data_IF_829985955575
#
_entry.id   IF_829985955575
#
_cell.length_a   1.000
_cell.length_b   1.000
_cell.length_c   1.000
_cell.angle_alpha   90.00
_cell.angle_beta   90.00
_cell.angle_gamma   90.00
#
_symmetry.space_group_name_H-M   'P 1'
#
loop_
_entity.id
_entity.type
_entity.pdbx_description
1 polymer ?
#
# COMPACT_ATOMS: atom_id res chain seq x y z
N UNK A 1 51.83 -5.94 -67.63
CA UNK A 1 52.24 -5.67 -66.39
C UNK A 1 53.77 -5.87 -66.33
N UNK A 2 53.98 -4.82 -65.37
CA UNK A 2 55.72 -4.79 -65.07
C UNK A 2 56.05 -5.75 -64.19
N UNK A 3 56.66 -7.10 -64.47
CA UNK A 3 56.89 -8.34 -63.52
C UNK A 3 57.90 -7.55 -62.54
N UNK A 4 57.66 -7.54 -61.50
CA UNK A 4 58.75 -6.47 -60.77
C UNK A 4 59.50 -7.83 -59.75
N UNK A 5 60.67 -7.76 -60.56
CA UNK A 5 61.42 -9.16 -59.80
C UNK A 5 61.80 -8.73 -58.42
N UNK A 6 61.62 -10.23 -57.33
CA UNK A 6 61.62 -9.69 -56.17
C UNK A 6 63.47 -9.53 -55.52
N UNK A 7 63.70 -8.62 -54.89
CA UNK A 7 64.89 -8.59 -54.44
C UNK A 7 65.34 -9.33 -53.19
N UNK A 8 66.68 -9.62 -53.46
CA UNK A 8 67.29 -10.49 -52.50
C UNK A 8 68.34 -9.75 -51.66
N UNK A 9 68.78 -9.48 -50.78
CA UNK A 9 70.03 -8.95 -49.82
C UNK A 9 71.43 -8.26 -50.84
N UNK A 10 71.52 -8.71 -51.83
CA UNK A 10 72.18 -8.37 -52.80
C UNK A 10 71.88 -8.95 -54.30
N UNK A 11 70.77 -8.19 -54.96
CA UNK A 11 70.56 -8.03 -55.99
C UNK A 11 69.04 -8.53 -56.52
N UNK A 12 68.61 -9.04 -57.64
CA UNK A 12 67.52 -9.66 -58.17
C UNK A 12 67.66 -11.23 -57.76
N UNK A 13 66.57 -12.14 -57.57
CA UNK A 13 66.30 -13.25 -57.55
C UNK A 13 66.91 -13.60 -59.06
N UNK A 14 67.91 -14.86 -58.67
CA UNK A 14 68.72 -15.01 -59.88
C UNK A 14 67.42 -16.21 -60.74
N UNK A 15 67.01 -17.13 -60.15
CA UNK A 15 66.20 -18.39 -60.61
C UNK A 15 64.55 -18.09 -60.79
N UNK A 16 64.00 -16.78 -60.27
CA UNK A 16 63.02 -15.86 -60.63
C UNK A 16 63.11 -15.22 -62.13
N UNK A 17 64.00 -14.70 -62.29
CA UNK A 17 64.56 -13.89 -63.57
C UNK A 17 65.28 -15.11 -64.73
N UNK A 18 65.60 -15.93 -64.58
CA UNK A 18 65.73 -16.96 -65.51
C UNK A 18 64.46 -17.71 -65.61
N UNK A 19 63.96 -18.21 -64.53
CA UNK A 19 62.51 -18.57 -65.17
C UNK A 19 61.56 -17.64 -66.41
N UNK A 20 61.37 -16.02 -65.90
CA UNK A 20 60.98 -14.80 -66.63
C UNK A 20 61.43 -15.19 -67.81
N UNK A 21 63.14 -14.73 -68.21
CA UNK A 21 63.41 -14.99 -69.34
C UNK A 21 63.01 -16.32 -70.15
N UNK A 22 63.09 -17.31 -69.50
CA UNK A 22 62.39 -18.46 -70.39
C UNK A 22 60.76 -18.75 -70.43
N UNK A 23 60.12 -17.88 -70.18
CA UNK A 23 58.78 -17.96 -70.37
C UNK A 23 58.75 -16.79 -71.64
N UNK A 24 59.64 -15.47 -71.55
CA UNK A 24 59.33 -14.53 -72.66
C UNK A 24 60.17 -15.09 -73.49
N UNK A 25 60.70 -15.98 -73.92
CA UNK A 25 61.24 -16.76 -74.66
C UNK A 25 60.44 -17.72 -75.52
N UNK A 26 59.73 -18.91 -75.00
CA UNK A 26 58.97 -19.13 -75.22
C UNK A 26 57.30 -18.23 -75.63
N UNK A 27 56.98 -17.06 -75.39
CA UNK A 27 56.22 -16.54 -75.47
C UNK A 27 56.89 -15.55 -77.15
N UNK A 28 57.56 -15.41 -77.16
CA UNK A 28 58.28 -14.87 -78.38
C UNK A 28 58.48 -16.25 -79.55
N UNK A 29 58.70 -17.02 -79.53
CA UNK A 29 58.65 -18.49 -80.37
C UNK A 29 57.10 -18.39 -80.58
N UNK A 30 55.89 -18.41 -80.20
CA UNK A 30 54.68 -18.87 -80.11
C UNK A 30 54.30 -18.05 -80.76
N UNK A 31 54.53 -16.23 -80.66
CA UNK A 31 54.73 -15.26 -81.93
C UNK A 31 54.52 -15.11 -82.88
N UNK A 32 55.83 -15.64 -82.98
CA UNK A 32 56.30 -16.26 -84.35
C UNK A 32 55.87 -17.22 -85.28
N UNK A 33 55.63 -18.10 -84.39
CA UNK A 33 54.59 -19.03 -85.11
C UNK A 33 53.05 -18.91 -85.86
N UNK A 34 52.96 -18.35 -85.01
CA UNK A 34 51.62 -17.03 -85.42
C UNK A 34 51.86 -16.07 -86.32
N UNK A 35 52.25 -15.79 -86.23
CA UNK A 35 52.59 -14.45 -87.48
C UNK A 35 53.09 -15.67 -88.81
N UNK A 36 53.83 -16.38 -88.67
CA UNK A 36 54.45 -17.21 -90.20
C UNK A 36 52.75 -17.69 -90.50
N UNK A 37 51.92 -18.29 -89.83
CA UNK A 37 50.52 -19.03 -89.89
C UNK A 37 49.56 -17.91 -90.50
N UNK A 38 49.75 -16.61 -90.34
CA UNK A 38 49.29 -15.63 -90.29
C UNK A 38 49.19 -14.45 -91.87
N UNK A 39 50.61 -15.32 -92.10
CA UNK A 39 51.39 -14.29 -93.31
C UNK A 39 51.02 -15.69 -94.61
N UNK A 40 50.84 -17.11 -93.84
CA UNK A 40 50.36 -18.03 -95.30
C UNK A 40 49.03 -17.95 -95.29
N UNK A 41 48.21 -17.62 -94.20
CA UNK A 41 46.89 -17.12 -94.77
C UNK A 41 46.46 -15.94 -95.68
N UNK A 42 47.38 -14.59 -95.36
CA UNK A 42 47.17 -13.67 -96.35
C UNK A 42 47.87 -14.19 -97.56
N UNK A 43 48.56 -15.01 -98.20
CA UNK A 43 48.81 -15.38 -99.22
C UNK A 43 47.56 -15.92 -100.05
N UNK A 44 47.07 -16.99 -99.28
CA UNK A 44 45.80 -17.90 -99.35
C UNK A 44 44.79 -17.12 -99.83
N UNK A 45 44.74 -15.58 -99.15
CA UNK A 45 43.45 -14.99 -99.39
C UNK A 45 43.87 -13.89 -101.08
N UNK A 46 45.01 -13.54 -101.08
CA UNK A 46 45.30 -13.07 -102.12
C UNK A 46 45.36 -13.22 -103.24
N UNK A 47 45.62 -15.02 -103.22
CA UNK A 47 45.48 -15.98 -104.58
C UNK A 47 44.04 -16.06 -104.57
N UNK A 48 43.06 -16.00 -103.76
CA UNK A 48 41.42 -16.48 -103.41
C UNK A 48 41.30 -15.11 -104.24
N UNK A 49 41.46 -13.94 -104.01
CA UNK A 49 40.92 -12.83 -104.73
C UNK A 49 41.01 -12.26 -105.89
N UNK A 50 42.47 -12.68 -106.31
CA UNK A 50 42.67 -12.74 -107.59
C UNK A 50 41.80 -13.68 -108.61
N UNK A 51 41.87 -14.93 -108.33
CA UNK A 51 40.84 -16.00 -108.64
C UNK A 51 39.55 -15.42 -109.11
N UNK A 52 38.75 -14.99 -107.79
CA UNK A 52 37.42 -13.99 -107.62
C UNK A 52 37.28 -12.92 -108.58
N UNK A 53 38.43 -12.19 -108.85
CA UNK A 53 38.48 -11.21 -109.50
C UNK A 53 38.55 -11.63 -111.11
N UNK A 54 39.00 -12.59 -111.38
CA UNK A 54 38.99 -13.01 -113.15
C UNK A 54 37.19 -13.61 -112.74
N UNK A 55 37.14 -14.07 -111.94
CA UNK A 55 35.57 -15.12 -112.26
C UNK A 55 34.50 -13.99 -112.29
N UNK A 56 34.57 -12.38 -111.65
CA UNK A 56 33.83 -11.50 -111.42
C UNK A 56 33.72 -11.05 -113.08
N UNK A 57 35.26 -10.52 -113.80
CA UNK A 57 34.99 -10.15 -115.15
C UNK A 57 34.80 -11.02 -115.82
N UNK A 58 34.20 -11.97 -115.92
CA UNK A 58 33.85 -13.19 -117.32
C UNK A 58 31.62 -12.30 -116.92
N UNK A 59 31.53 -12.38 -115.97
CA UNK A 59 29.92 -12.63 -115.52
C UNK A 59 29.34 -11.06 -115.90
N UNK A 60 30.04 -10.11 -116.57
CA UNK A 60 29.29 -8.58 -117.09
C UNK A 60 29.14 -9.00 -117.94
N UNK A 61 28.82 -9.68 -119.16
CA UNK A 61 28.17 -10.02 -120.48
C UNK A 61 26.67 -10.14 -120.43
N UNK A 62 26.25 -10.94 -119.27
CA UNK A 62 25.07 -11.57 -119.48
C UNK A 62 23.99 -11.04 -117.96
N UNK A 63 24.31 -9.90 -117.89
CA UNK A 63 23.99 -8.92 -116.76
C UNK A 63 22.54 -8.60 -116.60
N UNK A 64 21.42 -8.54 -117.56
CA UNK A 64 20.53 -7.96 -117.69
C UNK A 64 19.27 -8.96 -117.52
N UNK A 65 18.82 -10.13 -118.19
CA UNK A 65 18.44 -10.56 -118.10
C UNK A 65 18.48 -11.55 -116.37
N UNK A 66 19.40 -11.91 -116.13
CA UNK A 66 19.83 -12.30 -114.85
C UNK A 66 19.49 -11.54 -113.71
N UNK A 67 19.31 -9.93 -114.00
CA UNK A 67 19.09 -9.34 -112.92
C UNK A 67 17.38 -9.63 -112.44
N UNK A 68 16.88 -9.85 -113.24
CA UNK A 68 15.20 -9.66 -112.88
C UNK A 68 14.69 -10.87 -112.32
N UNK A 69 15.69 -12.19 -112.25
CA UNK A 69 15.35 -13.48 -111.99
C UNK A 69 16.34 -13.95 -110.89
N UNK A 70 17.00 -12.81 -110.74
CA UNK A 70 18.09 -12.77 -109.45
C UNK A 70 17.25 -11.73 -108.40
N UNK A 71 16.33 -10.71 -108.53
CA UNK A 71 15.76 -10.14 -107.66
C UNK A 71 14.10 -10.85 -107.80
N UNK A 72 13.72 -11.39 -108.09
CA UNK A 72 12.74 -12.01 -107.76
C UNK A 72 12.77 -13.41 -106.61
N UNK A 73 14.32 -14.27 -106.67
CA UNK A 73 15.25 -15.11 -106.25
C UNK A 73 15.40 -14.28 -104.89
N UNK A 74 15.89 -13.34 -104.67
CA UNK A 74 16.82 -12.55 -103.20
C UNK A 74 15.23 -12.09 -103.05
N UNK A 75 14.00 -11.46 -103.60
CA UNK A 75 12.90 -11.53 -102.93
C UNK A 75 12.57 -12.59 -101.69
N UNK A 76 12.50 -13.90 -102.55
CA UNK A 76 11.70 -14.82 -102.28
C UNK A 76 12.88 -15.24 -100.86
N UNK A 77 14.14 -15.54 -101.01
CA UNK A 77 14.75 -15.32 -100.08
C UNK A 77 15.05 -14.40 -99.19
N UNK A 78 14.19 -13.47 -98.92
CA UNK A 78 14.54 -12.30 -98.19
C UNK A 78 12.86 -12.44 -97.39
N UNK A 79 11.99 -13.17 -98.41
CA UNK A 79 10.29 -13.36 -97.20
C UNK A 79 10.77 -14.28 -96.91
N UNK A 80 11.45 -15.15 -97.48
CA UNK A 80 11.64 -16.45 -96.43
C UNK A 80 12.88 -16.18 -94.91
N UNK A 81 13.67 -15.66 -95.02
CA UNK A 81 14.18 -15.34 -93.77
C UNK A 81 13.32 -14.38 -93.27
N UNK A 82 12.73 -13.24 -93.14
CA UNK A 82 11.81 -12.72 -92.60
C UNK A 82 11.02 -13.44 -91.62
N UNK A 83 9.87 -14.48 -92.26
CA UNK A 83 9.41 -15.47 -91.61
C UNK A 83 10.24 -16.43 -90.88
N UNK A 84 11.01 -17.01 -91.31
CA UNK A 84 11.90 -17.64 -90.09
C UNK A 84 12.68 -16.77 -89.32
N UNK A 85 13.06 -15.57 -89.09
CA UNK A 85 12.98 -14.56 -88.19
C UNK A 85 11.76 -14.39 -87.27
N UNK A 86 11.07 -13.85 -88.05
CA UNK A 86 9.91 -13.88 -87.06
C UNK A 86 9.07 -14.67 -85.91
N UNK A 87 9.55 -16.22 -86.96
CA UNK A 87 9.20 -17.59 -86.16
C UNK A 87 10.33 -17.33 -84.77
N UNK A 88 11.53 -17.57 -85.12
CA UNK A 88 12.33 -17.71 -84.40
C UNK A 88 12.06 -16.65 -83.16
N UNK A 89 12.10 -14.94 -83.42
CA UNK A 89 11.85 -13.99 -82.10
C UNK A 89 10.03 -14.58 -81.73
N UNK A 90 9.40 -15.29 -82.20
CA UNK A 90 8.06 -15.95 -81.52
C UNK A 90 8.49 -16.58 -80.42
N UNK A 91 9.16 -17.64 -80.79
CA UNK A 91 9.74 -19.14 -80.27
C UNK A 91 11.40 -18.61 -79.14
N UNK A 92 11.91 -17.50 -79.32
CA UNK A 92 12.81 -17.51 -78.40
C UNK A 92 11.95 -16.61 -77.38
N UNK A 93 10.42 -15.72 -78.06
CA UNK A 93 9.98 -14.89 -77.12
C UNK A 93 8.83 -15.42 -75.92
N UNK A 94 8.70 -16.73 -76.41
CA UNK A 94 7.98 -17.90 -75.62
C UNK A 94 9.08 -18.54 -74.67
N UNK A 95 9.76 -18.82 -74.49
CA UNK A 95 10.76 -18.96 -74.09
C UNK A 95 11.58 -18.19 -73.25
N UNK A 96 11.38 -16.94 -73.12
CA UNK A 96 11.52 -16.01 -72.67
C UNK A 96 10.84 -16.12 -71.58
N UNK A 97 9.38 -16.48 -72.24
CA UNK A 97 8.31 -16.30 -71.29
C UNK A 97 7.76 -17.76 -70.12
N UNK A 98 7.86 -18.30 -70.69
CA UNK A 98 8.16 -19.89 -70.06
C UNK A 98 9.26 -19.61 -68.50
N UNK A 99 10.54 -19.14 -69.20
CA UNK A 99 11.49 -18.92 -68.19
C UNK A 99 11.06 -18.27 -66.91
N UNK A 100 10.70 -17.10 -67.30
CA UNK A 100 10.10 -15.68 -66.45
C UNK A 100 9.43 -16.53 -65.55
N UNK A 101 8.19 -17.02 -66.42
CA UNK A 101 7.53 -17.53 -65.19
C UNK A 101 7.59 -19.13 -64.64
N UNK A 102 8.51 -19.60 -64.99
CA UNK A 102 9.20 -20.73 -63.86
C UNK A 102 10.26 -19.78 -62.65
N UNK A 103 11.26 -18.94 -63.08
CA UNK A 103 11.57 -18.11 -62.49
C UNK A 103 10.59 -17.58 -61.00
N UNK A 104 9.40 -17.08 -61.78
CA UNK A 104 8.67 -16.15 -60.74
C UNK A 104 7.88 -17.24 -59.96
N UNK A 105 7.65 -18.40 -60.57
CA UNK A 105 6.92 -19.85 -59.62
C UNK A 105 8.14 -20.12 -58.48
N UNK A 106 9.11 -19.85 -59.04
CA UNK A 106 10.06 -20.52 -57.92
C UNK A 106 10.63 -19.66 -56.52
N UNK A 107 10.43 -18.51 -56.85
CA UNK A 107 10.28 -17.14 -56.42
C UNK A 107 9.41 -17.21 -55.45
N UNK A 108 7.95 -17.28 -55.83
CA UNK A 108 6.90 -17.23 -54.64
C UNK A 108 7.05 -18.20 -54.02
N UNK A 109 7.38 -19.75 -54.70
CA UNK A 109 7.20 -20.72 -53.42
C UNK A 109 8.16 -20.60 -52.44
N UNK A 110 9.25 -20.28 -52.86
CA UNK A 110 10.67 -20.03 -51.66
C UNK A 110 9.95 -18.81 -50.61
N UNK A 111 9.36 -17.50 -51.26
CA UNK A 111 8.57 -16.51 -50.77
C UNK A 111 7.80 -16.89 -49.60
N UNK A 112 6.94 -18.10 -50.03
CA UNK A 112 6.06 -18.40 -49.41
C UNK A 112 6.29 -19.96 -48.23
N UNK A 113 7.69 -20.42 -48.71
CA UNK A 113 8.28 -21.27 -47.19
C UNK A 113 8.75 -20.39 -46.53
N UNK A 114 9.51 -18.71 -46.88
CA UNK A 114 10.16 -18.61 -45.55
C UNK A 114 9.04 -17.77 -44.94
N UNK A 115 8.15 -17.12 -45.90
CA UNK A 115 6.84 -16.85 -44.70
C UNK A 115 6.43 -17.87 -43.50
N UNK A 116 6.48 -18.66 -44.18
CA UNK A 116 5.79 -19.89 -43.10
C UNK A 116 6.78 -20.37 -42.05
N UNK A 117 7.85 -20.28 -42.49
CA UNK A 117 9.23 -20.46 -41.60
C UNK A 117 9.25 -19.32 -40.60
N UNK A 118 9.25 -18.01 -41.10
CA UNK A 118 8.71 -16.69 -40.44
C UNK A 118 7.68 -16.86 -38.80
N UNK A 119 6.57 -17.57 -39.75
CA UNK A 119 5.07 -17.02 -38.80
C UNK A 119 5.46 -18.69 -37.90
N UNK A 120 6.16 -19.76 -38.04
CA UNK A 120 6.27 -20.53 -37.11
C UNK A 120 7.45 -20.33 -36.22
N UNK A 121 8.23 -20.00 -36.36
CA UNK A 121 9.61 -18.90 -35.81
C UNK A 121 8.62 -18.21 -34.35
N UNK A 122 7.80 -17.28 -35.13
CA UNK A 122 7.68 -16.00 -34.17
C UNK A 122 6.48 -16.53 -33.02
N UNK A 123 5.70 -17.39 -33.58
CA UNK A 123 4.69 -18.31 -32.92
C UNK A 123 5.21 -19.56 -32.18
N UNK A 124 6.53 -19.94 -32.26
CA UNK A 124 7.44 -20.45 -30.88
C UNK A 124 7.81 -19.88 -29.96
N UNK A 125 8.46 -18.15 -30.49
CA UNK A 125 9.05 -17.17 -29.73
C UNK A 125 7.97 -17.21 -28.87
N UNK A 126 7.14 -16.90 -29.11
CA UNK A 126 5.48 -15.95 -28.72
C UNK A 126 5.43 -16.98 -27.64
N UNK A 127 4.82 -18.50 -27.64
CA UNK A 127 4.98 -19.71 -27.15
C UNK A 127 5.86 -20.17 -25.79
N UNK A 128 6.73 -19.88 -25.90
CA UNK A 128 7.86 -19.88 -24.92
C UNK A 128 7.91 -18.50 -23.74
N UNK A 129 7.90 -17.20 -24.74
CA UNK A 129 7.81 -15.92 -24.04
C UNK A 129 6.52 -15.92 -23.18
N UNK A 130 5.57 -16.23 -23.63
CA UNK A 130 4.37 -16.27 -22.35
C UNK A 130 4.51 -17.49 -21.47
N UNK A 131 5.09 -18.41 -21.47
CA UNK A 131 5.55 -19.66 -20.68
C UNK A 131 6.37 -19.39 -19.81
N UNK A 132 7.46 -18.57 -20.11
CA UNK A 132 8.36 -17.91 -19.30
C UNK A 132 7.62 -16.80 -18.35
N UNK A 133 6.76 -15.75 -18.92
CA UNK A 133 5.97 -15.00 -18.06
C UNK A 133 5.45 -15.82 -17.70
N UNK A 134 4.49 -16.75 -17.43
CA UNK A 134 3.85 -17.83 -16.49
C UNK A 134 4.73 -18.18 -15.29
N UNK A 135 5.81 -18.57 -15.76
CA UNK A 135 6.82 -19.36 -14.56
C UNK A 135 7.34 -18.44 -14.06
N UNK A 136 7.29 -17.34 -14.38
CA UNK A 136 7.73 -15.90 -13.51
C UNK A 136 6.56 -15.76 -12.75
N UNK A 137 5.61 -15.11 -13.03
CA UNK A 137 4.30 -14.79 -12.29
C UNK A 137 4.06 -15.91 -11.25
N UNK A 138 3.81 -17.62 -11.68
CA UNK A 138 4.02 -18.25 -11.01
C UNK A 138 5.10 -18.18 -9.62
N UNK A 139 6.37 -18.28 -9.80
CA UNK A 139 7.18 -18.02 -8.51
C UNK A 139 7.15 -17.02 -7.93
N UNK A 140 6.37 -15.71 -8.75
CA UNK A 140 6.62 -14.55 -7.75
C UNK A 140 5.05 -14.84 -6.94
N UNK A 141 4.14 -15.09 -7.19
CA UNK A 141 2.86 -15.97 -6.36
C UNK A 141 3.14 -16.20 -5.33
N UNK A 142 4.04 -17.77 -5.55
CA UNK A 142 4.34 -18.53 -4.40
C UNK A 142 5.59 -17.81 -3.38
N UNK A 143 6.13 -17.05 -3.84
CA UNK A 143 7.46 -16.11 -2.74
C UNK A 143 6.45 -15.04 -2.19
N UNK A 144 5.39 -14.26 -2.88
CA UNK A 144 4.26 -13.27 -1.93
C UNK A 144 3.55 -14.07 -1.02
N UNK A 145 3.19 -15.04 -1.29
CA UNK A 145 2.51 -16.44 -0.86
C UNK A 145 3.27 -16.81 0.26
N UNK A 146 4.52 -17.32 0.44
CA UNK A 146 5.56 -17.82 1.59
C UNK A 146 5.49 -16.40 2.43
N UNK A 147 5.86 -15.18 1.64
CA UNK A 147 6.17 -13.92 2.97
C UNK A 147 5.33 -13.39 3.64
N UNK A 148 3.81 -13.85 2.69
CA UNK A 148 2.62 -13.23 3.61
C UNK A 148 2.33 -14.41 4.74
N UNK A 149 2.76 -15.87 4.31
CA UNK A 149 2.48 -16.72 5.54
C UNK A 149 3.35 -16.53 7.06
N UNK A 150 4.95 -16.03 6.64
CA UNK A 150 5.81 -16.11 7.85
C UNK A 150 5.36 -14.34 8.40
N UNK A 151 4.98 -13.64 7.37
CA UNK A 151 4.51 -12.17 8.26
C UNK A 151 3.39 -12.25 8.92
N UNK A 152 2.54 -13.19 8.73
CA UNK A 152 1.06 -13.38 9.90
C UNK A 152 2.07 -14.45 10.68
N UNK A 153 2.75 -15.22 10.49
CA UNK A 153 3.14 -16.12 11.64
C UNK A 153 3.92 -15.62 12.67
N UNK A 154 5.08 -14.64 12.12
CA UNK A 154 6.08 -13.75 12.99
C UNK A 154 5.36 -12.82 14.14
N UNK A 155 3.55 -11.92 12.89
CA UNK A 155 2.77 -11.20 13.71
C UNK A 155 2.42 -11.79 14.80
N UNK A 156 2.17 -13.02 14.48
CA UNK A 156 1.13 -13.80 15.69
C UNK A 156 2.11 -14.11 16.73
N UNK A 157 3.34 -14.68 16.73
CA UNK A 157 4.07 -14.78 18.00
C UNK A 157 4.10 -13.45 18.56
N UNK A 158 4.62 -12.57 18.14
CA UNK A 158 4.67 -11.04 18.77
C UNK A 158 3.64 -10.91 19.83
N UNK A 159 2.39 -11.13 18.74
CA UNK A 159 0.54 -11.04 19.51
C UNK A 159 0.77 -12.00 20.91
N UNK A 160 1.63 -13.17 20.67
CA UNK A 160 1.22 -14.12 21.97
C UNK A 160 1.84 -13.66 22.79
N UNK A 161 3.46 -13.47 22.54
CA UNK A 161 4.36 -12.90 23.71
C UNK A 161 3.94 -11.12 24.24
N UNK A 162 3.45 -10.62 23.46
CA UNK A 162 2.94 -9.17 24.11
C UNK A 162 1.98 -9.97 25.07
N UNK A 163 1.20 -10.61 24.87
CA UNK A 163 -0.30 -11.26 25.73
C UNK A 163 0.06 -11.87 27.06
N UNK A 164 1.46 -12.82 26.44
CA UNK A 164 2.05 -13.69 27.86
C UNK A 164 2.75 -12.50 28.97
N UNK A 165 3.22 -11.21 28.19
CA UNK A 165 3.78 -10.64 28.68
C UNK A 165 3.53 -9.73 30.13
N UNK A 166 1.78 -9.07 29.10
CA UNK A 166 1.02 -8.25 29.72
C UNK A 166 0.37 -9.26 30.86
N UNK A 167 -0.17 -10.67 30.45
CA UNK A 167 -0.41 -11.55 31.50
C UNK A 167 0.53 -11.61 33.12
N UNK A 168 1.78 -11.88 32.97
CA UNK A 168 2.86 -11.83 33.83
C UNK A 168 2.85 -10.44 34.96
N UNK A 169 3.08 -9.28 33.80
CA UNK A 169 2.45 -7.61 34.40
C UNK A 169 1.31 -7.60 35.22
N UNK A 170 0.19 -8.40 34.96
CA UNK A 170 -0.72 -8.24 35.57
C UNK A 170 -1.30 -9.29 36.68
N UNK A 171 -0.75 -10.14 36.31
CA UNK A 171 -0.44 -11.41 37.67
C UNK A 171 0.52 -11.02 38.72
N UNK A 172 1.81 -10.07 38.10
CA UNK A 172 3.01 -9.13 39.39
C UNK A 172 1.98 -8.31 40.47
N UNK A 173 1.49 -7.40 39.71
CA UNK A 173 -0.10 -6.38 39.80
C UNK A 173 -0.67 -6.81 40.80
N UNK A 174 -1.30 -7.71 40.66
CA UNK A 174 -2.25 -8.41 41.53
C UNK A 174 -1.81 -8.72 42.90
N UNK A 175 -0.65 -9.47 42.78
CA UNK A 175 -0.04 -10.25 44.10
C UNK A 175 0.65 -8.93 45.04
N UNK A 176 1.08 -8.08 43.94
CA UNK A 176 1.17 -6.82 44.87
C UNK A 176 0.62 -6.15 45.50
N UNK A 177 -0.75 -6.11 45.06
CA UNK A 177 -1.97 -5.47 45.12
C UNK A 177 -2.51 -6.68 46.39
N UNK A 178 -2.26 -7.54 46.52
CA UNK A 178 -2.96 -8.51 47.94
C UNK A 178 -1.85 -8.46 48.68
N UNK A 179 -0.69 -8.02 48.78
CA UNK A 179 0.30 -7.87 49.17
C UNK A 179 0.22 -6.65 50.26
N UNK A 180 -0.16 -5.66 49.30
CA UNK A 180 -0.44 -3.95 50.01
C UNK A 180 -1.61 -4.04 51.02
N UNK A 181 -3.17 -4.78 50.30
CA UNK A 181 -3.92 -5.05 50.92
C UNK A 181 -3.91 -5.57 52.44
N UNK A 182 -3.49 -6.75 52.20
CA UNK A 182 -3.01 -8.17 53.41
C UNK A 182 -2.01 -6.64 54.65
N UNK A 183 -1.30 -6.04 54.55
CA UNK A 183 -0.38 -5.19 55.00
C UNK A 183 -1.00 -4.17 56.01
N UNK A 184 -1.94 -3.57 54.93
CA UNK A 184 -2.80 -2.78 55.47
C UNK A 184 -3.46 -3.20 56.24
N UNK A 185 -4.49 -3.94 55.95
CA UNK A 185 -5.47 -4.92 57.40
C UNK A 185 -4.17 -4.89 58.41
N UNK A 186 -3.58 -5.58 57.90
CA UNK A 186 -2.25 -6.12 59.44
C UNK A 186 -2.54 -4.59 60.04
N UNK A 187 -1.66 -3.59 59.88
CA UNK A 187 -1.18 -2.23 60.52
C UNK A 187 -3.04 -2.13 61.04
N UNK A 188 -4.16 -2.19 59.99
CA UNK A 188 -5.34 -1.58 60.97
C UNK A 188 -5.75 -2.50 62.03
N UNK A 189 -5.50 -3.61 62.01
CA UNK A 189 -5.82 -4.94 63.00
C UNK A 189 -4.53 -4.42 64.58
N UNK A 190 -3.43 -4.16 64.22
CA UNK A 190 -2.46 -3.52 65.00
C UNK A 190 -2.79 -2.08 65.80
N UNK A 191 -3.09 -1.38 64.80
CA UNK A 191 -3.41 -0.07 65.25
C UNK A 191 -5.23 -0.42 66.56
N UNK A 192 -5.66 -0.99 66.00
CA UNK A 192 -7.31 -1.45 66.31
C UNK A 192 -7.27 -2.09 67.88
N UNK A 193 -6.13 -2.74 68.19
CA UNK A 193 -5.70 -3.79 69.28
C UNK A 193 -4.81 -2.73 70.22
N UNK A 194 -3.97 -1.66 69.63
CA UNK A 194 -3.43 -0.64 70.31
C UNK A 194 -4.40 0.08 70.90
N UNK A 195 -5.30 0.85 70.12
CA UNK A 195 -6.54 1.33 70.72
C UNK A 195 -7.22 0.76 71.67
N UNK A 196 -7.21 -0.51 71.73
CA UNK A 196 -8.03 -1.32 72.69
C UNK A 196 -7.34 -1.49 73.78
N UNK A 197 -6.37 -1.54 73.74
CA UNK A 197 -5.85 -1.58 74.73
C UNK A 197 -5.19 -0.09 75.75
N UNK A 198 -5.40 0.88 75.14
CA UNK A 198 -5.27 2.18 75.85
C UNK A 198 -6.45 2.34 76.13
N UNK A 199 -7.48 2.11 75.52
CA UNK A 199 -8.76 2.03 76.20
C UNK A 199 -9.23 1.49 77.55
N UNK A 200 -8.97 0.27 77.26
CA UNK A 200 -8.73 -0.57 78.66
C UNK A 200 -7.36 -0.07 79.98
N UNK A 201 -6.34 0.43 79.49
CA UNK A 201 -5.57 1.10 80.29
C UNK A 201 -6.26 2.47 81.35
N UNK A 202 -6.95 3.03 80.39
CA UNK A 202 -7.38 4.62 80.46
C UNK A 202 -8.76 4.03 81.59
N UNK A 203 -9.51 3.02 81.31
CA UNK A 203 -10.80 1.93 82.20
C UNK A 203 -9.87 1.70 83.46
N UNK A 204 -8.91 0.78 83.31
CA UNK A 204 -8.40 0.62 84.54
C UNK A 204 -7.51 1.55 85.71
N UNK A 205 -7.24 2.54 85.02
CA UNK A 205 -6.42 3.76 85.56
C UNK A 205 -7.71 4.72 86.64
N UNK A 206 -9.03 4.82 85.63
CA UNK A 206 -10.36 5.13 85.92
C UNK A 206 -11.08 4.39 87.04
N UNK A 207 -11.07 3.29 87.34
CA UNK A 207 -11.38 2.24 88.38
C UNK A 207 -10.48 2.16 89.47
N UNK A 208 -9.23 2.62 89.19
CA UNK A 208 -8.34 2.62 90.16
C UNK A 208 -8.47 4.16 91.43
N UNK A 209 -8.78 5.30 90.66
CA UNK A 209 -9.05 6.50 90.76
C UNK A 209 -10.41 6.64 91.45
N UNK A 210 -11.30 5.81 91.13
CA UNK A 210 -12.63 5.74 91.53
C UNK A 210 -12.23 5.02 92.75
N UNK A 211 -11.37 4.00 92.69
CA UNK A 211 -11.16 2.93 94.23
C UNK A 211 -10.55 3.79 95.28
N UNK A 212 -9.67 4.25 94.68
CA UNK A 212 -8.77 5.31 95.97
C UNK A 212 -9.75 6.34 96.37
N UNK A 213 -10.68 7.18 95.79
CA UNK A 213 -11.87 8.31 96.37
C UNK A 213 -12.54 7.84 97.15
N UNK A 214 -13.40 6.61 96.63
CA UNK A 214 -14.00 5.89 97.53
C UNK A 214 -13.34 5.17 98.67
N UNK A 215 -12.25 5.12 99.29
CA UNK A 215 -11.51 4.59 100.31
C UNK A 215 -11.27 5.77 100.99
N UNK A 216 -10.94 7.04 100.35
CA UNK A 216 -10.62 8.36 100.86
C UNK A 216 -11.99 8.75 101.38
N UNK A 217 -13.42 8.69 100.64
CA UNK A 217 -14.16 9.19 101.18
C UNK A 217 -15.10 7.89 102.53
N UNK A 218 -14.72 6.71 102.69
CA UNK A 218 -14.79 5.90 103.63
C UNK A 218 -14.07 6.13 105.05
N UNK A 219 -12.75 7.14 104.45
CA UNK A 219 -11.95 7.01 105.88
C UNK A 219 -12.58 8.15 106.42
N UNK A 220 -12.93 9.40 105.42
CA UNK A 220 -13.53 10.24 105.57
C UNK A 220 -14.98 10.27 106.60
N UNK A 221 -15.44 9.67 106.39
CA UNK A 221 -16.75 9.38 106.71
C UNK A 221 -16.66 8.20 107.94
N UNK A 222 -15.74 7.77 108.37
CA UNK A 222 -15.06 7.16 109.23
C UNK A 222 -14.48 7.86 110.53
N UNK A 223 -13.62 8.79 109.94
CA UNK A 223 -13.28 9.63 110.99
C UNK A 223 -14.49 10.75 111.61
N UNK A 224 -15.23 10.91 110.52
CA UNK A 224 -16.32 11.99 110.87
C UNK A 224 -17.37 10.99 111.95
N UNK A 225 -17.80 9.20 111.66
CA UNK A 225 -18.39 9.00 112.70
C UNK A 225 -17.43 8.70 114.26
N UNK A 226 -15.92 8.44 113.85
CA UNK A 226 -15.51 8.43 115.26
C UNK A 226 -15.18 9.85 115.95
N UNK A 227 -15.23 11.24 115.18
CA UNK A 227 -15.76 12.62 116.12
C UNK A 227 -17.18 12.84 116.67
N UNK A 228 -18.09 11.79 115.66
CA UNK A 228 -19.27 12.21 116.14
C UNK A 228 -19.87 11.14 117.51
N UNK A 229 -18.75 10.49 117.35
CA UNK A 229 -18.89 9.39 118.66
C UNK A 229 -18.10 9.91 120.00
N UNK A 230 -16.74 10.41 119.85
CA UNK A 230 -16.42 11.40 120.80
C UNK A 230 -17.60 12.25 121.29
N UNK A 231 -17.71 12.93 120.38
CA UNK A 231 -18.65 14.27 120.72
C UNK A 231 -20.11 13.54 121.20
N UNK A 232 -20.13 12.84 121.16
CA UNK A 232 -21.16 12.13 121.94
C UNK A 232 -21.26 11.03 123.30
N UNK A 233 -19.75 10.31 123.30
CA UNK A 233 -19.15 10.47 124.71
C UNK A 233 -18.83 10.98 125.43
N UNK A 234 -18.54 12.72 124.87
CA UNK A 234 -18.25 13.45 125.39
C UNK A 234 -19.51 14.03 126.07
N UNK A 235 -20.57 14.20 125.25
CA UNK A 235 -21.84 14.56 125.64
C UNK A 235 -22.19 13.35 126.57
N UNK A 236 -22.18 12.07 126.39
CA UNK A 236 -22.63 11.51 127.93
C UNK A 236 -21.74 11.43 128.80
N UNK A 237 -20.67 11.99 128.68
CA UNK A 237 -20.06 12.19 130.13
C UNK A 237 -20.50 13.65 130.37
N UNK A 238 -20.51 14.68 130.06
CA UNK A 238 -21.77 16.01 130.39
C UNK A 238 -22.56 15.71 130.78
N UNK A 239 -23.70 14.33 130.75
CA UNK A 239 -24.79 14.33 130.53
C UNK A 239 -24.27 13.32 132.10
N UNK A 240 -22.89 12.89 131.72
CA UNK A 240 -23.20 11.97 132.98
C UNK A 240 -22.89 12.95 134.71
N UNK A 241 -21.83 14.15 134.45
CA UNK A 241 -21.88 14.79 135.12
C UNK A 241 -22.30 15.79 135.53
N UNK A 242 -23.13 16.49 134.46
CA UNK A 242 -24.99 16.94 134.91
C UNK A 242 -25.75 15.95 135.47
N UNK A 243 -25.88 14.86 134.97
CA UNK A 243 -26.25 13.70 136.57
C UNK A 243 -26.24 13.57 137.50
N UNK A 244 -24.70 14.05 137.91
CA UNK A 244 -24.09 13.89 138.79
C UNK A 244 -24.52 15.19 139.69
N UNK A 245 -24.35 16.35 138.62
CA UNK A 245 -24.99 17.65 139.16
C UNK A 245 -26.80 17.90 139.62
N UNK A 246 -27.47 16.97 138.44
CA UNK A 246 -28.98 16.55 138.64
C UNK A 246 -29.06 15.74 139.77
N UNK A 247 -28.29 14.25 140.39
CA UNK A 247 -28.51 13.82 141.59
C UNK A 247 -28.75 15.41 143.18
N UNK A 248 -27.50 16.01 142.84
CA UNK A 248 -27.57 16.85 144.07
C UNK A 248 -28.91 17.67 143.77
N UNK A 249 -28.91 18.28 142.36
CA UNK A 249 -29.89 18.98 142.32
C UNK A 249 -31.08 17.86 142.88
N UNK A 250 -31.32 16.41 142.18
CA UNK A 250 -32.92 15.59 142.27
C UNK A 250 -33.10 15.60 143.83
N UNK A 251 -31.77 15.25 144.83
CA UNK A 251 -31.94 15.48 146.49
C UNK A 251 -32.96 16.53 146.70
N UNK A 252 -32.98 17.99 145.43
CA UNK A 252 -33.35 19.27 146.05
C UNK A 252 -34.67 19.29 144.94
N UNK A 253 -34.40 18.53 143.96
CA UNK A 253 -36.04 18.51 143.42
C UNK A 253 -37.25 17.17 143.42
N UNK A 254 -36.59 16.66 144.50
CA UNK A 254 -37.24 14.86 145.01
C UNK A 254 -38.38 15.68 145.80
N UNK A 255 -38.27 16.78 146.31
CA UNK A 255 -39.49 17.86 146.75
C UNK A 255 -40.21 18.27 145.12
N UNK A 256 -40.06 18.30 143.99
CA UNK A 256 -40.58 19.57 143.06
C UNK A 256 -40.68 18.83 142.22
N UNK A 257 -40.61 17.35 141.93
CA UNK A 257 -40.76 16.42 140.79
C UNK A 257 -42.12 15.34 140.78
N UNK A 258 -42.66 15.77 142.02
CA UNK A 258 -43.78 14.99 142.57
C UNK A 258 -44.96 15.49 141.94
N UNK A 259 -44.43 16.90 140.67
CA UNK A 259 -45.94 17.43 140.50
C UNK A 259 -45.78 17.85 139.08
N UNK A 260 -44.13 17.39 138.04
CA UNK A 260 -44.37 17.31 137.08
C UNK A 260 -44.29 16.49 136.34
N UNK A 261 -44.46 14.89 136.76
CA UNK A 261 -44.20 13.78 136.04
C UNK A 261 -44.95 12.87 135.00
N UNK A 262 -46.04 13.95 134.58
CA UNK A 262 -47.49 13.67 133.98
C UNK A 262 -47.25 14.13 132.57
N UNK A 263 -46.36 15.33 132.26
CA UNK A 263 -46.83 15.82 130.91
C UNK A 263 -46.43 15.70 129.78
N UNK A 264 -45.39 15.09 129.80
CA UNK A 264 -44.16 14.88 128.85
C UNK A 264 -43.41 13.83 128.39
N UNK A 265 -44.27 12.57 128.47
CA UNK A 265 -44.76 11.26 128.30
C UNK A 265 -44.54 11.07 126.87
N UNK A 266 -44.78 11.71 126.15
CA UNK A 266 -46.26 11.89 124.66
C UNK A 266 -45.87 12.72 123.22
N UNK A 267 -44.43 13.47 123.25
CA UNK A 267 -44.53 14.07 122.21
C UNK A 267 -43.06 13.77 121.44
N UNK A 268 -42.59 12.54 121.71
CA UNK A 268 -41.48 12.13 121.11
C UNK A 268 -41.49 10.91 119.77
N UNK A 269 -43.55 10.80 119.55
CA UNK A 269 -43.79 9.50 119.28
C UNK A 269 -44.38 10.24 117.66
N UNK A 270 -44.73 11.46 117.37
CA UNK A 270 -45.06 11.66 115.98
C UNK A 270 -44.21 12.56 115.25
N UNK A 271 -42.80 12.54 115.50
CA UNK A 271 -41.39 12.94 114.40
C UNK A 271 -41.63 11.67 113.03
N UNK A 272 -42.83 11.30 112.65
CA UNK A 272 -42.77 10.44 111.56
C UNK A 272 -43.59 11.35 110.38
N UNK A 273 -44.31 12.77 110.33
CA UNK A 273 -44.28 13.60 109.38
C UNK A 273 -43.13 14.03 108.42
N UNK A 274 -41.78 14.70 109.27
CA UNK A 274 -41.02 15.28 108.24
C UNK A 274 -40.12 14.37 107.14
N UNK A 275 -40.20 12.93 107.80
CA UNK A 275 -39.69 12.31 106.22
C UNK A 275 -40.43 11.76 105.02
N UNK A 276 -41.95 12.11 105.06
CA UNK A 276 -42.37 12.33 104.23
C UNK A 276 -42.78 12.82 103.05
N UNK A 277 -42.06 13.97 103.56
CA UNK A 277 -42.25 15.84 103.05
C UNK A 277 -40.61 15.56 101.91
N UNK A 278 -39.83 14.50 102.00
CA UNK A 278 -37.96 14.94 102.12
C UNK A 278 -38.51 13.76 100.71
N UNK A 279 -38.92 12.80 100.22
CA UNK A 279 -38.53 11.98 99.34
C UNK A 279 -39.83 12.41 98.16
N UNK A 280 -40.76 13.24 98.36
CA UNK A 280 -41.76 13.82 97.17
C UNK A 280 -40.39 14.76 96.32
N UNK A 281 -39.38 15.17 97.38
CA UNK A 281 -39.10 16.69 96.43
C UNK A 281 -38.15 15.86 95.61
N UNK A 282 -37.35 14.28 95.96
CA UNK A 282 -36.82 14.56 95.07
C UNK A 282 -36.99 13.29 93.62
N UNK A 283 -38.62 12.68 94.19
CA UNK A 283 -39.05 11.80 92.59
C UNK A 283 -39.38 13.34 91.85
N UNK A 284 -39.98 14.19 91.97
CA UNK A 284 -39.88 15.57 91.10
C UNK A 284 -38.85 15.90 90.13
N UNK A 285 -37.62 16.35 90.94
CA UNK A 285 -36.54 16.32 90.17
C UNK A 285 -35.93 15.99 89.29
N UNK A 286 -36.04 14.11 89.68
CA UNK A 286 -35.34 13.34 88.38
C UNK A 286 -36.49 13.54 87.22
N UNK A 287 -37.65 13.58 87.87
CA UNK A 287 -38.63 13.30 86.43
C UNK A 287 -38.69 14.36 85.57
N UNK A 288 -38.12 15.70 85.81
CA UNK A 288 -38.10 16.85 85.16
C UNK A 288 -36.13 16.82 84.41
N UNK A 289 -35.49 16.22 84.87
CA UNK A 289 -34.02 15.99 84.67
C UNK A 289 -34.17 14.89 83.56
N UNK A 290 -35.00 13.92 83.95
CA UNK A 290 -35.11 12.69 82.49
C UNK A 290 -35.78 13.55 81.25
N UNK A 291 -37.00 14.39 81.57
CA UNK A 291 -37.85 15.02 80.34
C UNK A 291 -36.99 15.66 79.76
N UNK A 292 -35.93 16.19 80.07
CA UNK A 292 -34.93 17.56 79.64
C UNK A 292 -33.87 16.55 78.59
N UNK A 293 -33.28 15.53 79.38
CA UNK A 293 -32.48 14.64 78.38
C UNK A 293 -32.99 13.94 77.62
N UNK A 294 -34.39 13.55 77.76
CA UNK A 294 -35.10 12.82 76.16
C UNK A 294 -34.96 14.16 75.33
N UNK A 295 -35.65 15.21 75.43
CA UNK A 295 -35.96 16.27 74.73
C UNK A 295 -34.39 16.97 73.71
N UNK A 296 -33.58 16.94 75.22
CA UNK A 296 -32.17 17.46 74.15
C UNK A 296 -31.46 15.84 73.00
N UNK A 297 -31.70 15.08 73.50
CA UNK A 297 -31.51 13.60 72.72
C UNK A 297 -32.30 13.56 71.52
N UNK A 298 -33.10 14.36 71.70
CA UNK A 298 -34.42 14.11 69.90
C UNK A 298 -33.54 15.34 69.66
N UNK A 299 -33.82 16.33 69.97
CA UNK A 299 -33.20 17.72 69.15
C UNK A 299 -31.49 17.46 68.45
N UNK A 300 -30.94 16.69 69.08
CA UNK A 300 -29.47 16.38 68.44
C UNK A 300 -29.63 15.19 67.49
N UNK A 301 -30.54 14.12 67.63
CA UNK A 301 -30.71 13.59 66.45
C UNK A 301 -31.43 14.23 65.49
N UNK A 302 -32.32 15.03 65.96
CA UNK A 302 -33.16 16.19 63.92
C UNK A 302 -32.25 17.00 63.70
N UNK A 303 -30.81 17.36 64.51
CA UNK A 303 -29.45 17.88 63.76
C UNK A 303 -28.93 17.04 63.34
N UNK A 304 -28.60 15.80 63.47
CA UNK A 304 -27.96 15.54 62.70
C UNK A 304 -28.25 14.64 61.82
N UNK A 305 -29.74 14.33 61.89
CA UNK A 305 -30.69 14.23 60.19
C UNK A 305 -30.68 15.00 59.38
N UNK A 306 -31.02 16.32 59.99
CA UNK A 306 -30.92 17.61 59.30
C UNK A 306 -29.66 17.20 58.55
N UNK A 307 -28.36 17.98 58.84
CA UNK A 307 -26.83 17.47 58.69
C UNK A 307 -26.49 16.76 57.62
N UNK A 308 -27.10 15.41 57.57
CA UNK A 308 -26.94 14.48 56.84
C UNK A 308 -27.85 14.58 55.93
N UNK A 309 -29.16 14.94 55.77
CA UNK A 309 -29.81 15.42 54.72
C UNK A 309 -29.44 16.79 54.19
N UNK A 310 -28.76 17.43 54.65
CA UNK A 310 -27.49 18.89 53.40
C UNK A 310 -25.89 18.61 53.17
N UNK A 311 -25.25 17.58 53.20
CA UNK A 311 -24.68 16.73 52.89
C UNK A 311 -24.86 15.68 52.18
N UNK A 312 -26.07 14.92 51.63
CA UNK A 312 -26.69 14.49 50.84
C UNK A 312 -27.10 15.78 49.26
N UNK A 313 -27.79 16.64 49.75
CA UNK A 313 -27.84 17.33 49.22
C UNK A 313 -26.76 17.98 48.41
N UNK A 314 -25.73 18.47 49.21
CA UNK A 314 -24.27 18.83 48.97
C UNK A 314 -23.85 18.03 47.95
N UNK A 315 -23.78 16.53 48.13
CA UNK A 315 -23.08 15.39 47.36
C UNK A 315 -23.85 15.12 45.73
N UNK A 316 -25.29 15.46 45.75
CA UNK A 316 -26.68 15.33 44.85
C UNK A 316 -25.92 16.45 43.56
N UNK A 317 -25.42 17.62 44.39
CA UNK A 317 -25.33 18.62 43.54
C UNK A 317 -23.86 18.75 42.75
N UNK A 318 -23.42 18.29 43.55
CA UNK A 318 -21.34 17.93 42.92
C UNK A 318 -21.76 16.56 41.76
N UNK A 319 -22.08 15.67 42.11
CA UNK A 319 -22.08 14.73 41.01
C UNK A 319 -23.15 15.20 40.05
N UNK A 320 -24.40 15.88 40.03
CA UNK A 320 -25.30 16.89 38.94
C UNK A 320 -24.04 17.69 38.33
N UNK A 321 -23.43 18.61 38.87
CA UNK A 321 -22.33 19.19 38.27
C UNK A 321 -20.72 18.53 37.42
N UNK A 322 -20.70 17.45 37.93
CA UNK A 322 -19.55 16.66 37.73
C UNK A 322 -20.03 15.81 36.46
N UNK A 323 -21.59 14.94 36.28
CA UNK A 323 -22.29 14.61 35.37
C UNK A 323 -22.55 15.45 34.32
N UNK A 324 -22.43 17.26 34.74
CA UNK A 324 -23.05 18.06 33.15
C UNK A 324 -21.94 18.46 32.83
N UNK A 325 -20.30 18.48 33.22
CA UNK A 325 -19.14 18.37 32.89
C UNK A 325 -18.63 17.39 32.01
N UNK A 326 -19.11 16.29 32.49
CA UNK A 326 -18.64 15.04 31.58
C UNK A 326 -19.94 14.63 30.53
N UNK A 327 -20.56 15.21 30.21
CA UNK A 327 -21.88 15.68 29.22
C UNK A 327 -21.06 16.72 28.39
N UNK A 328 -20.89 17.61 28.68
CA UNK A 328 -20.15 18.68 28.01
C UNK A 328 -18.61 18.29 27.24
N UNK A 329 -17.86 17.47 27.95
CA UNK A 329 -16.61 17.02 27.60
C UNK A 329 -17.21 15.68 26.44
N UNK A 330 -17.96 14.83 26.55
CA UNK A 330 -18.23 14.03 25.67
C UNK A 330 -18.58 14.55 24.56
N UNK A 331 -19.60 15.41 24.25
CA UNK A 331 -19.78 16.03 22.86
C UNK A 331 -18.43 16.87 22.48
N UNK A 332 -17.56 17.56 23.17
CA UNK A 332 -16.70 18.49 22.65
C UNK A 332 -15.64 17.47 21.78
N UNK A 333 -15.37 16.07 22.38
CA UNK A 333 -14.71 15.07 22.24
C UNK A 333 -15.51 14.72 20.76
N UNK A 334 -16.50 14.46 20.79
CA UNK A 334 -17.88 14.23 19.71
C UNK A 334 -17.62 14.88 18.33
N UNK A 335 -17.46 15.93 18.95
CA UNK A 335 -17.32 17.45 17.54
C UNK A 335 -15.64 17.02 17.14
N UNK A 336 -14.86 17.19 17.90
CA UNK A 336 -13.63 16.87 17.20
C UNK A 336 -13.56 16.25 17.00
N UNK A 337 -13.44 14.71 17.20
CA UNK A 337 -13.45 13.60 16.14
C UNK A 337 -14.40 13.70 14.51
N UNK A 338 -15.49 14.33 14.83
CA UNK A 338 -16.40 14.72 13.48
C UNK A 338 -15.74 15.63 12.34
N UNK A 339 -14.85 16.76 13.18
CA UNK A 339 -13.87 17.01 12.24
C UNK A 339 -12.86 16.77 11.74
N UNK A 340 -12.02 15.99 12.39
CA UNK A 340 -11.14 15.41 12.60
C UNK A 340 -11.83 14.19 11.20
N UNK A 341 -12.42 13.34 11.44
CA UNK A 341 -13.33 12.47 10.09
C UNK A 341 -13.60 13.46 9.28
N UNK A 342 -14.11 14.67 8.99
CA UNK A 342 -14.36 15.21 7.56
C UNK A 342 -13.06 15.82 7.02
N UNK A 343 -12.16 16.35 7.97
CA UNK A 343 -11.09 17.18 7.35
C UNK A 343 -9.87 15.60 7.22
N UNK A 344 -9.93 14.79 7.33
CA UNK A 344 -9.55 13.25 7.22
C UNK A 344 -9.81 12.62 5.89
N UNK A 345 -11.16 12.70 5.44
CA UNK A 345 -11.67 12.78 4.27
C UNK A 345 -11.55 13.49 3.37
N UNK A 346 -11.66 14.92 3.59
CA UNK A 346 -11.20 15.99 2.39
C UNK A 346 -10.06 16.40 1.85
N UNK A 347 -8.70 15.35 3.11
CA UNK A 347 -7.77 15.30 2.29
C UNK A 347 -7.28 13.92 1.36
N UNK A 348 -8.17 12.77 1.52
CA UNK A 348 -8.02 11.70 1.34
C UNK A 348 -8.44 12.01 -0.23
N UNK A 349 -9.77 12.77 -0.72
CA UNK A 349 -10.01 13.23 -1.64
C UNK A 349 -9.21 13.95 -2.40
N UNK A 350 -8.78 15.15 -1.98
CA UNK A 350 -7.83 16.09 -2.64
C UNK A 350 -6.73 15.23 -3.29
N UNK A 351 -5.98 14.31 -2.25
CA UNK A 351 -5.31 13.36 -2.80
C UNK A 351 -5.08 12.68 -3.78
N UNK A 352 -6.30 11.93 -4.04
CA UNK A 352 -7.09 10.74 -4.94
C UNK A 352 -7.49 11.94 -6.17
N UNK A 353 -7.66 12.94 -5.98
CA UNK A 353 -8.03 13.75 -7.55
C UNK A 353 -6.35 14.16 -7.93
N UNK A 354 -5.93 14.59 -7.09
CA UNK A 354 -4.10 14.82 -7.33
C UNK A 354 -3.50 13.72 -8.49
N UNK A 355 -3.56 12.66 -7.99
CA UNK A 355 -3.24 11.11 -8.73
C UNK A 355 -4.06 11.18 -9.29
N UNK A 356 -5.21 10.92 -9.88
CA UNK A 356 -6.39 11.17 -10.75
C UNK A 356 -5.42 11.93 -12.10
N UNK A 357 -5.73 13.20 -11.85
CA UNK A 357 -4.73 14.30 -12.64
C UNK A 357 -3.39 13.94 -13.06
N UNK A 358 -2.26 13.32 -12.52
CA UNK A 358 -1.04 12.86 -12.70
C UNK A 358 -1.19 11.61 -13.54
N UNK A 359 -2.23 10.86 -13.20
CA UNK A 359 -1.95 9.72 -13.75
C UNK A 359 -2.88 9.90 -15.52
N UNK A 360 -3.58 11.18 -15.67
CA UNK A 360 -4.06 11.60 -17.04
C UNK A 360 -2.80 12.39 -17.68
N UNK A 361 -2.74 12.69 -17.27
CA UNK A 361 -1.22 13.61 -17.45
C UNK A 361 -0.22 12.99 -18.03
N UNK A 362 0.54 11.64 -17.19
CA UNK A 362 1.29 11.35 -18.08
C UNK A 362 0.60 9.63 -18.95
N UNK A 363 -0.54 9.32 -18.93
CA UNK A 363 -1.24 8.71 -20.10
C UNK A 363 -1.41 9.79 -21.18
N UNK A 364 -1.72 10.81 -21.19
CA UNK A 364 -1.34 11.77 -22.11
C UNK A 364 0.10 11.83 -23.12
N UNK A 365 0.95 12.26 -22.40
CA UNK A 365 2.43 11.84 -22.13
C UNK A 365 2.88 10.95 -22.75
N UNK A 366 2.70 9.72 -22.31
CA UNK A 366 2.66 8.35 -23.16
C UNK A 366 1.89 8.37 -24.31
N UNK A 367 1.04 8.68 -24.71
CA UNK A 367 0.16 8.79 -25.74
C UNK A 367 1.34 9.49 -27.11
N UNK A 368 0.97 11.00 -26.67
CA UNK A 368 1.95 11.44 -27.56
C UNK A 368 3.18 11.23 -27.89
N UNK A 369 4.00 10.78 -26.81
CA UNK A 369 5.33 10.07 -27.06
C UNK A 369 5.18 8.51 -28.06
N UNK A 370 3.97 8.48 -27.91
CA UNK A 370 3.83 7.02 -29.02
C UNK A 370 3.63 7.29 -30.27
N UNK A 371 2.66 8.42 -30.12
CA UNK A 371 2.51 9.35 -31.48
C UNK A 371 3.83 9.70 -32.06
N UNK A 372 4.21 10.49 -31.86
CA UNK A 372 5.87 10.85 -32.12
C UNK A 372 6.78 9.65 -32.74
N UNK A 373 6.75 8.87 -31.97
CA UNK A 373 7.55 7.24 -32.22
C UNK A 373 7.02 6.94 -33.37
N UNK A 374 5.48 6.64 -33.60
CA UNK A 374 4.96 6.31 -34.64
C UNK A 374 5.16 6.99 -36.44
N UNK A 375 4.77 8.44 -35.97
CA UNK A 375 5.32 9.33 -36.71
C UNK A 375 6.62 9.45 -37.21
N UNK A 376 7.57 9.48 -36.82
CA UNK A 376 8.75 8.94 -36.95
C UNK A 376 9.32 7.54 -38.27
N UNK A 377 8.44 6.72 -37.47
CA UNK A 377 8.49 5.20 -38.11
C UNK A 377 7.94 5.18 -39.70
N UNK A 378 6.85 6.00 -39.66
CA UNK A 378 6.12 6.73 -40.77
C UNK A 378 6.91 7.25 -41.61
N UNK A 379 7.65 8.58 -41.38
CA UNK A 379 8.52 8.96 -42.08
C UNK A 379 9.89 8.36 -42.38
N UNK A 380 10.50 7.52 -41.73
CA UNK A 380 11.27 6.52 -41.54
C UNK A 380 10.98 5.92 -43.00
N UNK A 381 9.87 5.17 -43.17
CA UNK A 381 9.17 3.92 -43.97
C UNK A 381 9.20 4.88 -44.97
N UNK A 382 8.56 6.52 -45.43
CA UNK A 382 8.33 7.40 -46.77
C UNK A 382 9.73 7.44 -47.18
N UNK A 383 10.38 7.59 -46.42
CA UNK A 383 11.58 8.14 -46.96
C UNK A 383 12.46 6.92 -47.59
N UNK A 384 11.86 5.42 -46.88
CA UNK A 384 12.64 4.28 -47.73
C UNK A 384 11.55 4.43 -48.67
N UNK A 385 10.63 4.18 -49.04
CA UNK A 385 9.85 4.21 -50.32
C UNK A 385 10.40 5.01 -51.33
N UNK A 386 10.39 6.30 -50.88
CA UNK A 386 10.58 7.25 -52.21
C UNK A 386 12.47 6.78 -52.47
N UNK A 387 13.31 6.82 -51.68
CA UNK A 387 14.68 5.69 -52.21
C UNK A 387 14.31 4.70 -53.04
N UNK A 388 13.45 3.84 -52.76
CA UNK A 388 12.71 2.71 -53.39
C UNK A 388 12.67 2.96 -55.25
N UNK A 389 11.78 4.01 -54.93
CA UNK A 389 10.85 4.66 -56.07
C UNK A 389 12.27 5.71 -56.95
N UNK A 390 13.25 5.83 -56.55
CA UNK A 390 14.03 6.53 -56.80
C UNK A 390 14.90 5.40 -57.59
N UNK A 391 15.30 4.47 -57.00
CA UNK A 391 16.35 2.99 -57.22
C UNK A 391 15.62 2.53 -58.57
N UNK A 392 14.33 2.66 -58.28
CA UNK A 392 13.09 2.17 -59.53
C UNK A 392 13.45 2.75 -60.82
N UNK A 393 13.12 4.13 -60.79
CA UNK A 393 13.78 5.01 -61.56
C UNK A 393 14.67 4.86 -62.64
N UNK A 394 15.69 4.82 -61.78
CA UNK A 394 17.31 4.82 -61.93
C UNK A 394 17.54 3.14 -63.03
N UNK A 395 16.82 2.22 -62.06
CA UNK A 395 17.41 0.62 -63.10
C UNK A 395 16.02 1.43 -63.98
N UNK A 396 14.79 1.85 -64.80
CA UNK A 396 14.26 1.71 -65.51
C UNK A 396 14.87 2.72 -66.31
N UNK A 397 15.79 4.16 -66.12
CA UNK A 397 16.43 4.33 -66.70
C UNK A 397 17.57 3.60 -67.71
N UNK A 398 18.25 3.32 -66.69
CA UNK A 398 19.34 2.07 -67.23
C UNK A 398 18.81 1.30 -68.19
N UNK A 399 17.74 0.38 -67.81
CA UNK A 399 17.00 -0.66 -68.72
C UNK A 399 16.59 0.63 -69.98
N UNK A 400 16.08 1.26 -70.49
CA UNK A 400 15.86 2.14 -71.27
C UNK A 400 17.49 2.46 -72.11
N UNK A 401 18.36 3.06 -70.92
CA UNK A 401 19.69 3.24 -71.84
C UNK A 401 20.08 2.00 -72.55
N UNK A 402 20.02 0.75 -71.85
CA UNK A 402 20.56 -0.19 -72.14
C UNK A 402 19.50 -0.91 -73.77
N UNK A 403 18.27 0.25 -73.62
CA UNK A 403 17.39 -0.52 -74.75
C UNK A 403 17.77 0.50 -75.95
N UNK A 404 18.09 1.83 -75.64
CA UNK A 404 18.61 2.50 -76.76
C UNK A 404 20.82 1.95 -77.18
N UNK A 405 21.14 1.82 -76.57
CA UNK A 405 22.42 1.00 -76.89
C UNK A 405 22.17 0.05 -77.97
N UNK A 406 21.05 -1.26 -77.22
CA UNK A 406 20.94 -1.81 -78.12
C UNK A 406 20.38 -1.13 -79.54
N UNK A 407 19.36 -0.23 -79.25
CA UNK A 407 19.00 0.25 -80.55
C UNK A 407 19.99 0.95 -81.67
N UNK A 408 20.85 1.81 -81.34
CA UNK A 408 21.95 2.24 -81.91
C UNK A 408 22.98 1.45 -82.23
N UNK A 409 23.08 -0.19 -81.69
CA UNK A 409 24.19 -1.00 -81.59
C UNK A 409 23.38 -1.74 -82.90
N UNK A 410 22.15 -1.99 -82.97
CA UNK A 410 21.28 -2.81 -83.74
C UNK A 410 20.66 -2.08 -85.03
N UNK A 411 20.37 -0.91 -84.89
CA UNK A 411 19.83 -0.05 -86.65
C UNK A 411 18.46 -0.12 -86.08
N UNK A 412 18.16 1.68 -85.87
CA UNK A 412 16.51 2.46 -86.08
C UNK A 412 15.90 1.36 -86.92
N UNK A 413 15.41 0.76 -87.10
CA UNK A 413 14.59 0.37 -88.70
C UNK A 413 13.91 -1.33 -88.19
N UNK A 414 13.60 -1.53 -86.78
CA UNK A 414 12.98 -2.88 -86.38
C UNK A 414 11.70 -2.76 -85.83
N UNK A 415 11.02 -1.65 -85.04
CA UNK A 415 9.79 -1.47 -84.02
C UNK A 415 9.50 -0.62 -84.09
N UNK A 416 8.85 0.11 -85.40
CA UNK A 416 7.84 0.59 -85.25
C UNK A 416 6.61 -0.05 -86.16
N UNK A 417 5.81 -0.42 -84.92
CA UNK A 417 4.52 -1.21 -85.22
C UNK A 417 3.96 -1.45 -83.73
N UNK A 418 2.94 0.24 -83.79
CA UNK A 418 1.74 0.56 -83.36
C UNK A 418 0.84 -0.56 -82.52
N UNK A 419 0.05 0.48 -81.51
CA UNK A 419 -0.97 -0.54 -80.84
C UNK A 419 -2.01 0.57 -80.19
N UNK A 420 -3.17 0.40 -80.48
CA UNK A 420 -3.99 0.46 -79.81
C UNK A 420 -5.48 -0.17 -80.20
N UNK A 421 -6.91 -0.32 -79.66
CA UNK A 421 -7.22 -0.01 -78.65
C UNK A 421 -8.08 -0.97 -77.70
N UNK A 422 -9.05 -0.29 -76.57
CA UNK A 422 -10.23 -1.11 -75.94
C UNK A 422 -10.01 -2.05 -74.61
N UNK A 423 -11.16 -2.39 -73.85
CA UNK A 423 -12.05 -1.30 -73.53
C UNK A 423 -12.33 -1.90 -72.16
N UNK A 424 -13.14 -0.91 -71.15
CA UNK A 424 -14.14 -0.74 -70.24
C UNK A 424 -14.66 -1.50 -69.40
N UNK A 425 -15.68 -1.08 -68.21
CA UNK A 425 -16.41 -1.05 -67.41
C UNK A 425 -16.27 -2.45 -66.25
N UNK A 426 -17.16 -2.15 -64.95
CA UNK A 426 -18.01 -1.72 -64.42
C UNK A 426 -18.16 -1.99 -63.11
N UNK A 427 -18.36 -1.73 -61.80
CA UNK A 427 -19.42 -1.08 -60.99
C UNK A 427 -19.05 -0.83 -59.66
N UNK A 428 -19.78 0.21 -59.21
CA UNK A 428 -20.80 1.20 -58.63
C UNK A 428 -20.99 1.02 -57.11
N UNK A 429 -21.31 1.67 -55.95
CA UNK A 429 -22.02 2.30 -55.18
C UNK A 429 -20.74 2.78 -54.17
N UNK A 430 -21.06 4.07 -54.00
CA UNK A 430 -22.17 4.92 -53.66
C UNK A 430 -22.40 5.03 -52.02
N UNK A 431 -22.26 5.70 -51.19
CA UNK A 431 -23.08 6.94 -50.36
C UNK A 431 -22.46 8.00 -50.31
N UNK A 432 -22.93 9.53 -50.84
CA UNK A 432 -22.90 10.43 -49.76
C UNK A 432 -23.56 10.59 -48.32
N UNK A 433 -22.67 11.83 -47.47
CA UNK A 433 -23.56 12.81 -46.95
C UNK A 433 -23.05 13.31 -45.56
N UNK A 434 -22.57 14.44 -46.03
CA UNK A 434 -23.31 16.19 -45.01
C UNK A 434 -23.06 15.48 -44.10
N UNK A 435 -22.10 17.04 -43.34
CA UNK A 435 -21.99 17.45 -41.81
C UNK A 435 -23.72 17.75 -41.41
N UNK A 436 -22.84 18.69 -40.19
CA UNK A 436 -24.28 18.98 -39.01
C UNK A 436 -24.76 17.65 -38.10
N UNK A 437 -25.03 18.02 -36.46
CA UNK A 437 -25.17 19.04 -36.06
C UNK A 437 -25.03 18.81 -34.44
N UNK A 438 -25.27 19.95 -34.10
CA UNK A 438 -24.99 20.13 -32.36
C UNK A 438 -26.16 19.39 -31.49
N UNK A 439 -25.46 19.20 -30.61
CA UNK A 439 -26.33 19.12 -29.11
C UNK A 439 -27.46 18.83 -28.58
N UNK A 440 -28.00 17.83 -27.66
CA UNK A 440 -28.48 17.62 -26.65
C UNK A 440 -28.62 17.09 -25.60
N UNK A 441 -28.02 16.44 -24.50
CA UNK A 441 -28.67 16.94 -23.02
C UNK A 441 -29.76 16.01 -22.58
N UNK A 442 -29.72 15.12 -22.10
CA UNK A 442 -30.78 14.29 -20.65
C UNK A 442 -30.33 13.37 -20.13
N UNK A 443 -29.48 13.80 -18.87
CA UNK A 443 -30.16 13.43 -17.60
C UNK A 443 -31.56 12.79 -17.32
N UNK A 444 -31.58 11.26 -16.94
CA UNK A 444 -32.31 11.24 -15.95
C UNK A 444 -31.17 10.06 -15.29
N UNK A 445 -30.41 9.90 -13.55
CA UNK A 445 -31.16 10.25 -12.27
C UNK A 445 -32.46 8.94 -11.84
N UNK A 446 -32.27 8.82 -11.00
CA UNK A 446 -32.71 7.70 -9.67
C UNK A 446 -32.35 6.17 -9.91
N UNK A 447 -32.32 4.92 -8.96
CA UNK A 447 -33.37 5.02 -8.12
C UNK A 447 -32.16 4.20 -6.99
N UNK A 448 -31.44 4.32 -6.03
CA UNK A 448 -32.44 3.85 -4.91
C UNK A 448 -32.69 2.56 -4.53
N UNK A 449 -31.64 1.71 -3.71
CA UNK A 449 -31.78 0.94 -2.52
C UNK A 449 -30.78 0.79 -1.48
N UNK A 450 -30.24 0.89 -0.22
CA UNK A 450 -31.29 1.11 1.22
C UNK A 450 -31.55 -0.61 1.18
N UNK A 451 -30.25 -0.83 1.87
CA UNK A 451 -30.40 -1.92 3.27
C UNK A 451 -29.01 -2.10 3.26
N UNK A 452 -28.82 -1.41 5.09
CA UNK A 452 -29.00 -1.84 6.55
C UNK A 452 -29.29 -3.06 7.49
N UNK A 453 -28.31 -3.89 7.77
CA UNK A 453 -28.29 -3.81 8.92
C UNK A 453 -26.89 -4.06 9.64
#
# INVERSE_FOLDING_TARGET
MVDNFPIVLRGYDKERVDDAFMRAQENTARLREQIKIYDARILELDAQLQEEREKNSGQQQNSFTALGANAQQLLASAEQTSRELLERAKQDAQTIRDNAHNEAGTLLNNAQLDADNMRAEAKKEATEAIAQAHEQADKLRATAQSESEQLVASAKRESEDQRRTLDLELSAKSEEHDKNLNAQRSEQEAQLAQLRAQAADEIAQQRKTADDEIAAKKSESNDQIQKALDLANQKLADVREQVAKLLSDAKRQASEITDAAHAQARQITDSADVERAKTLAKVAQEAENVRRDIAASQEDANKKVADMLADLAARRATVEEESTQLLADAKDVRKKADEYATSSRQKAQTEAEQIIEEAKTRAQELVDERREAAQEEIDGLNTRIAALQEREASITARVDELRSIFANAFGSNLFNTEAAPAAEQSEDKSEDAQSTDASESKAESSESVSDSE
#
